data_IF_464972616122
#
_entry.id   IF_464972616122
#
_cell.length_a   1.000
_cell.length_b   1.000
_cell.length_c   1.000
_cell.angle_alpha   90.00
_cell.angle_beta   90.00
_cell.angle_gamma   90.00
#
_symmetry.space_group_name_H-M   'P 1'
#
loop_
_entity.id
_entity.type
_entity.pdbx_description
1 polymer ?
#
# COMPACT_ATOMS: atom_id res chain seq x y z
N UNK A 1 39.46 -14.70 -49.27
CA UNK A 1 40.08 -13.93 -48.24
C UNK A 1 38.38 -12.80 -48.05
N UNK A 2 37.24 -13.77 -46.99
CA UNK A 2 36.29 -13.13 -46.74
C UNK A 2 36.07 -12.69 -44.94
N UNK A 3 36.39 -11.75 -44.55
CA UNK A 3 35.97 -11.64 -42.86
C UNK A 3 34.52 -11.51 -43.00
N UNK A 4 33.56 -12.31 -42.87
CA UNK A 4 31.85 -12.03 -42.26
C UNK A 4 31.93 -13.24 -41.54
N UNK A 5 32.45 -13.73 -40.47
CA UNK A 5 32.87 -14.83 -39.49
C UNK A 5 32.55 -14.24 -37.82
N UNK A 6 32.20 -13.31 -37.49
CA UNK A 6 32.70 -12.33 -36.33
C UNK A 6 31.62 -11.54 -35.38
N UNK A 7 30.49 -10.96 -36.59
CA UNK A 7 29.73 -9.73 -36.27
C UNK A 7 27.94 -10.24 -35.56
N UNK A 8 27.38 -11.95 -35.62
CA UNK A 8 26.14 -12.03 -35.20
C UNK A 8 26.37 -12.33 -33.73
N UNK A 9 27.09 -12.36 -33.12
CA UNK A 9 27.53 -12.56 -31.23
C UNK A 9 26.89 -11.62 -30.53
N UNK A 10 26.92 -10.60 -30.78
CA UNK A 10 27.12 -9.35 -29.65
C UNK A 10 25.43 -9.12 -29.79
N UNK A 11 25.18 -8.78 -30.58
CA UNK A 11 23.74 -8.45 -30.97
C UNK A 11 22.39 -9.19 -30.81
N UNK A 12 22.75 -10.82 -30.28
CA UNK A 12 21.72 -11.86 -29.77
C UNK A 12 21.71 -11.20 -28.47
N UNK A 13 23.10 -11.16 -27.61
CA UNK A 13 23.68 -11.48 -26.29
C UNK A 13 22.68 -9.78 -25.34
N UNK A 14 22.95 -8.72 -26.36
CA UNK A 14 22.21 -7.83 -25.93
C UNK A 14 20.43 -7.93 -26.17
N UNK A 15 19.92 -8.01 -27.30
CA UNK A 15 18.61 -8.55 -27.29
C UNK A 15 18.63 -9.11 -25.95
N UNK A 16 18.79 -10.39 -25.52
CA UNK A 16 18.55 -11.05 -24.32
C UNK A 16 18.29 -10.65 -22.79
N UNK A 17 19.50 -9.63 -22.82
CA UNK A 17 19.49 -8.76 -21.67
C UNK A 17 18.46 -7.56 -21.63
N UNK A 18 18.43 -7.02 -22.61
CA UNK A 18 17.08 -6.12 -22.82
C UNK A 18 15.80 -6.76 -22.44
N UNK A 19 15.32 -8.13 -23.01
CA UNK A 19 14.30 -8.52 -22.81
C UNK A 19 14.25 -9.52 -20.92
N UNK A 20 15.36 -9.58 -21.00
CA UNK A 20 15.68 -9.81 -19.72
C UNK A 20 15.33 -9.31 -18.31
N UNK A 21 15.52 -7.89 -18.61
CA UNK A 21 15.26 -6.83 -17.61
C UNK A 21 13.93 -6.70 -17.35
N UNK A 22 13.56 -6.66 -18.80
CA UNK A 22 11.83 -6.19 -19.06
C UNK A 22 10.81 -7.11 -18.05
N UNK A 23 10.87 -8.39 -18.02
CA UNK A 23 10.56 -9.73 -17.51
C UNK A 23 10.40 -9.42 -16.41
N UNK A 24 12.11 -9.07 -15.90
CA UNK A 24 12.16 -9.34 -14.34
C UNK A 24 11.67 -8.17 -13.68
N UNK A 25 11.31 -6.18 -13.96
CA UNK A 25 10.84 -5.61 -13.70
C UNK A 25 9.46 -5.17 -13.06
N UNK A 26 8.52 -6.32 -13.96
CA UNK A 26 7.05 -5.99 -14.07
C UNK A 26 6.56 -6.61 -12.60
N UNK A 27 7.43 -7.24 -11.99
CA UNK A 27 6.40 -8.49 -10.61
C UNK A 27 6.45 -7.97 -9.22
N UNK A 28 6.89 -6.77 -9.36
CA UNK A 28 6.95 -5.73 -8.16
C UNK A 28 5.66 -5.45 -7.46
N UNK A 29 4.82 -4.88 -7.82
CA UNK A 29 4.00 -3.88 -7.81
C UNK A 29 2.37 -4.55 -7.62
N UNK A 30 2.54 -5.36 -7.48
CA UNK A 30 1.02 -6.29 -7.55
C UNK A 30 0.31 -6.56 -6.47
N UNK A 31 1.38 -6.64 -4.97
CA UNK A 31 1.25 -7.14 -3.24
C UNK A 31 0.22 -6.18 -2.92
N UNK A 32 0.24 -5.42 -3.04
CA UNK A 32 -0.53 -4.18 -1.87
C UNK A 32 -2.13 -4.63 -2.63
N UNK A 33 -2.72 -4.86 -3.96
CA UNK A 33 -3.73 -5.09 -4.30
C UNK A 33 -3.71 -6.54 -3.71
N UNK A 34 -3.12 -7.41 -4.02
CA UNK A 34 -3.68 -8.69 -3.58
C UNK A 34 -4.05 -8.68 -2.12
N UNK A 35 -3.21 -7.88 -1.08
CA UNK A 35 -3.73 -7.60 0.48
C UNK A 35 -5.24 -7.14 0.74
N UNK A 36 -5.21 -6.19 -0.07
CA UNK A 36 -6.40 -5.60 -0.06
C UNK A 36 -7.69 -6.52 -0.35
N UNK A 37 -7.44 -6.82 -1.41
CA UNK A 37 -8.43 -8.24 -1.57
C UNK A 37 -8.37 -9.33 -0.67
N UNK A 38 -7.82 -9.55 -0.01
CA UNK A 38 -7.59 -10.49 0.99
C UNK A 38 -8.81 -10.18 1.96
N UNK A 39 -8.02 -8.81 2.42
CA UNK A 39 -8.58 -8.50 4.03
C UNK A 39 -10.36 -7.84 3.73
N UNK A 40 -10.76 -7.31 2.57
CA UNK A 40 -11.81 -7.53 1.94
C UNK A 40 -13.45 -8.34 1.48
N UNK A 41 -12.36 -9.89 1.32
CA UNK A 41 -12.78 -10.90 0.82
C UNK A 41 -12.58 -11.80 2.32
N UNK A 42 -11.89 -12.17 3.58
CA UNK A 42 -11.69 -12.75 4.32
C UNK A 42 -11.85 -12.23 5.87
N UNK A 43 -12.02 -10.60 5.72
CA UNK A 43 -12.14 -9.62 6.75
C UNK A 43 -11.07 -9.74 7.53
N UNK A 44 -11.48 -9.30 8.99
CA UNK A 44 -10.03 -9.53 10.05
C UNK A 44 -10.35 -10.88 10.68
N UNK A 45 -8.88 -11.32 10.38
CA UNK A 45 -8.90 -12.84 10.76
C UNK A 45 -8.98 -13.06 12.78
N UNK A 46 -9.41 -14.12 13.01
CA UNK A 46 -9.90 -14.67 14.27
C UNK A 46 -7.79 -14.74 14.53
N UNK A 47 -6.86 -13.67 15.24
CA UNK A 47 -8.14 -13.46 16.64
C UNK A 47 -7.86 -12.31 17.20
N UNK A 48 -8.19 -11.44 15.58
CA UNK A 48 -8.12 -9.91 15.98
C UNK A 48 -9.44 -9.49 16.01
N UNK A 49 -10.13 -10.08 15.81
CA UNK A 49 -11.81 -9.95 15.19
C UNK A 49 -12.56 -9.12 16.56
N UNK A 50 -11.93 -9.38 17.91
CA UNK A 50 -12.35 -9.00 18.75
C UNK A 50 -11.56 -8.33 19.96
N UNK A 51 -10.38 -7.90 18.95
CA UNK A 51 -9.73 -7.14 19.82
C UNK A 51 -9.79 -5.86 19.85
N UNK A 52 -9.64 -5.16 21.73
CA UNK A 52 -10.11 -3.75 21.71
C UNK A 52 -8.59 -2.74 22.10
N UNK A 53 -8.57 -1.85 21.98
CA UNK A 53 -7.36 -0.83 22.46
C UNK A 53 -7.91 -1.09 23.96
N UNK A 54 -6.03 -1.39 24.85
CA UNK A 54 -6.00 -1.48 25.96
C UNK A 54 -6.18 0.16 26.65
N UNK A 55 -5.69 1.12 25.74
CA UNK A 55 -6.02 2.26 26.75
C UNK A 55 -7.31 2.53 27.22
N UNK A 56 -7.50 3.13 28.33
CA UNK A 56 -8.75 4.07 28.82
C UNK A 56 -9.35 5.03 27.58
N UNK A 57 -10.47 5.09 27.50
CA UNK A 57 -10.89 6.30 26.07
C UNK A 57 -11.17 7.67 27.88
N UNK A 58 -9.75 8.07 28.14
CA UNK A 58 -10.15 9.19 29.01
C UNK A 58 -9.40 10.33 27.86
N UNK A 59 -9.88 11.39 28.30
CA UNK A 59 -9.67 13.17 27.36
C UNK A 59 -8.32 13.59 27.44
N UNK A 60 -7.70 12.64 28.56
CA UNK A 60 -6.40 12.83 28.55
C UNK A 60 -5.77 11.84 26.89
N UNK A 61 -5.77 10.45 27.09
CA UNK A 61 -5.81 9.40 25.83
C UNK A 61 -6.64 9.88 24.90
N UNK A 62 -7.49 10.82 24.40
CA UNK A 62 -8.17 11.13 23.42
C UNK A 62 -7.11 12.20 22.55
N UNK A 63 -7.04 13.11 23.57
CA UNK A 63 -6.17 14.22 23.14
C UNK A 63 -4.76 14.59 22.32
N UNK A 64 -4.04 12.99 23.20
CA UNK A 64 -2.85 12.69 22.90
C UNK A 64 -3.18 11.85 21.46
N UNK A 65 -4.05 11.55 20.95
CA UNK A 65 -4.53 10.70 19.93
C UNK A 65 -4.89 11.30 18.44
N UNK A 66 -5.42 12.73 18.96
CA UNK A 66 -5.40 13.20 18.31
C UNK A 66 -4.20 14.30 17.97
N UNK A 67 -3.58 14.45 18.75
CA UNK A 67 -2.45 15.31 18.25
C UNK A 67 -1.69 14.26 17.19
N UNK A 68 -1.34 12.78 17.66
CA UNK A 68 -0.66 12.02 16.79
C UNK A 68 -1.53 11.47 15.27
N UNK A 69 -3.00 11.65 15.37
CA UNK A 69 -3.80 11.54 14.47
C UNK A 69 -3.26 12.59 13.47
N UNK A 70 -3.59 14.44 13.58
CA UNK A 70 -3.01 15.37 12.97
C UNK A 70 -1.49 14.82 12.00
N UNK A 71 -0.67 15.11 12.88
CA UNK A 71 0.43 14.40 12.48
C UNK A 71 1.26 13.60 11.51
N UNK A 72 0.14 12.89 11.83
CA UNK A 72 0.77 11.21 10.83
C UNK A 72 -0.29 11.05 9.79
N UNK A 73 -2.20 11.06 10.26
CA UNK A 73 -3.00 10.46 9.65
C UNK A 73 -3.47 11.72 8.66
N UNK A 74 -4.00 12.81 8.95
CA UNK A 74 -4.63 13.82 8.23
C UNK A 74 -4.23 14.21 7.09
N UNK A 75 -3.37 14.16 6.48
CA UNK A 75 -2.61 14.40 4.95
C UNK A 75 -3.47 13.33 4.28
N UNK A 76 -3.60 11.97 4.58
CA UNK A 76 -4.44 10.85 3.67
C UNK A 76 -5.67 10.94 3.98
N UNK A 77 -6.19 10.56 5.47
CA UNK A 77 -7.58 10.46 5.87
C UNK A 77 -8.15 12.04 5.76
N UNK A 78 -7.74 12.80 5.60
CA UNK A 78 -8.18 14.01 6.07
C UNK A 78 -8.77 14.35 7.46
N UNK A 79 -8.74 15.67 7.76
CA UNK A 79 -8.54 16.52 9.25
C UNK A 79 -9.64 15.37 10.67
N UNK A 80 -10.97 15.17 9.80
CA UNK A 80 -12.14 14.49 10.14
C UNK A 80 -12.13 13.29 9.97
N UNK A 81 -11.25 12.78 9.49
CA UNK A 81 -10.96 11.08 9.04
C UNK A 81 -11.98 10.69 8.33
N UNK A 82 -12.43 11.36 6.94
CA UNK A 82 -13.97 10.51 6.20
C UNK A 82 -12.64 10.18 4.86
N UNK A 83 -11.78 10.04 5.11
CA UNK A 83 -10.74 9.66 3.61
C UNK A 83 -10.47 10.22 2.58
N UNK A 84 -10.60 11.87 2.78
CA UNK A 84 -10.60 12.79 1.71
C UNK A 84 -9.48 13.76 1.66
N UNK A 85 -8.32 13.18 2.53
CA UNK A 85 -7.26 13.93 2.68
C UNK A 85 -6.12 14.07 1.06
N UNK A 86 -5.41 15.06 0.90
CA UNK A 86 -5.01 15.77 -0.33
C UNK A 86 -4.31 14.43 -1.45
N UNK A 87 -3.28 13.84 -0.06
CA UNK A 87 -2.70 12.80 -0.15
C UNK A 87 -3.16 11.35 -0.59
N UNK A 88 -4.66 11.61 -0.14
CA UNK A 88 -5.18 10.13 -0.26
C UNK A 88 -6.18 9.83 -1.80
N UNK A 89 -5.78 11.18 -2.29
CA UNK A 89 -7.25 11.27 -3.63
C UNK A 89 -6.10 10.29 -5.20
N UNK A 90 -4.90 9.88 -5.09
CA UNK A 90 -4.81 8.95 -6.10
C UNK A 90 -4.31 7.60 -5.79
N UNK A 91 -4.77 7.59 -4.23
CA UNK A 91 -4.53 5.89 -3.77
C UNK A 91 -5.62 5.29 -4.72
N UNK A 92 -5.52 3.58 -4.99
CA UNK A 92 -6.38 2.93 -5.32
C UNK A 92 -6.05 1.69 -4.43
N UNK A 93 -7.11 1.10 -3.26
CA UNK A 93 -8.02 1.88 -3.56
C UNK A 93 -7.95 2.90 -2.28
N UNK A 94 -8.86 4.33 -1.86
CA UNK A 94 -8.83 5.60 -1.45
C UNK A 94 -8.59 4.72 0.06
N UNK A 95 -8.17 5.99 1.06
CA UNK A 95 -8.52 5.60 2.30
C UNK A 95 -9.84 5.79 2.56
N UNK A 96 -10.19 4.60 3.54
CA UNK A 96 -11.41 4.58 4.19
C UNK A 96 -11.51 5.57 5.22
N UNK A 97 -13.30 6.09 5.24
CA UNK A 97 -13.44 6.74 6.15
C UNK A 97 -13.25 6.29 7.66
N UNK A 98 -12.67 6.72 8.29
CA UNK A 98 -12.49 6.05 9.73
C UNK A 98 -13.09 5.99 10.77
N UNK A 99 -14.22 7.50 10.27
CA UNK A 99 -15.41 7.72 11.48
C UNK A 99 -16.68 6.28 11.51
N UNK A 100 -16.59 5.52 10.40
CA UNK A 100 -17.64 4.67 10.46
C UNK A 100 -17.28 3.12 11.35
N UNK A 101 -15.28 3.67 11.12
CA UNK A 101 -14.50 1.72 11.75
C UNK A 101 -14.21 2.09 13.25
N UNK A 102 -14.92 3.20 14.09
CA UNK A 102 -14.92 3.40 15.37
C UNK A 102 -15.69 2.71 15.64
N UNK A 103 -15.56 1.17 16.22
CA UNK A 103 -16.33 0.50 17.23
C UNK A 103 -15.89 1.34 18.61
N UNK A 104 -16.22 2.34 18.77
CA UNK A 104 -16.11 2.42 20.32
C UNK A 104 -17.14 1.59 21.23
N UNK A 105 -15.99 0.87 22.37
CA UNK A 105 -16.80 -0.06 23.38
C UNK A 105 -17.61 0.81 24.22
#
# INVERSE_FOLDING_TARGET
MNKRAGQFGLGALALLLVTGVTLAGGMMMNHSVARHHQGMRVGVPEPYRDMRNSLPASDAVIAEGEQLYQANCAACHGKQGYGDGPAGKPLSPRPANSTILCKCA
#
